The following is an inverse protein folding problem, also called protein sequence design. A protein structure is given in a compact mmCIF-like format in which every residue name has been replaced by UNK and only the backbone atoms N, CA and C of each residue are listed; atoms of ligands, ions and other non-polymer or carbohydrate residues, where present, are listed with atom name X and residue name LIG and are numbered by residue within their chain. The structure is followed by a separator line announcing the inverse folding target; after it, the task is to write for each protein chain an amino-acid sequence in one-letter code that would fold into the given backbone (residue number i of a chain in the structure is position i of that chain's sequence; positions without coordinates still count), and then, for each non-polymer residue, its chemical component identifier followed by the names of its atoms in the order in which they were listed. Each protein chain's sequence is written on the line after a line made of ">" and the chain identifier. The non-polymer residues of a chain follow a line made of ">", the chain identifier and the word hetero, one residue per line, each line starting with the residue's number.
data_IF_225824486928
#
_entry.id   IF_225824486928
#
_cell.length_a   1.000
_cell.length_b   1.000
_cell.length_c   1.000
_cell.angle_alpha   90.00
_cell.angle_beta   90.00
_cell.angle_gamma   90.00
#
_symmetry.space_group_name_H-M   'P 1'
#
loop_
_entity.id
_entity.type
_entity.pdbx_description
1 polymer ?
#
# COMPACT_ATOMS: atom_id res chain seq x y z
N UNK A 1 3.98 -7.04 7.80
CA UNK A 1 2.85 -6.00 7.41
C UNK A 1 3.27 -5.77 9.39
N UNK A 2 2.44 -6.60 10.17
CA UNK A 2 3.09 -6.23 12.10
C UNK A 2 4.33 -5.63 12.51
N UNK A 3 5.64 -6.62 11.50
CA UNK A 3 6.90 -6.41 12.12
C UNK A 3 6.99 -4.65 11.69
N UNK A 4 6.38 -4.46 10.55
CA UNK A 4 6.57 -2.74 10.19
C UNK A 4 5.76 -2.38 11.06
N UNK A 5 4.50 -2.29 11.45
CA UNK A 5 3.60 -1.72 12.37
C UNK A 5 4.11 -1.75 14.03
N UNK A 6 4.67 -2.90 14.25
CA UNK A 6 5.30 -2.76 15.31
C UNK A 6 6.83 -2.22 15.85
N UNK A 7 7.44 -1.83 14.43
CA UNK A 7 8.93 -1.18 15.16
C UNK A 7 8.56 0.44 14.59
N UNK A 8 7.82 0.86 14.09
CA UNK A 8 7.37 1.54 13.47
C UNK A 8 6.03 2.88 14.12
N UNK A 9 5.53 2.13 14.66
CA UNK A 9 4.02 2.52 14.95
C UNK A 9 3.37 3.10 14.16
N UNK A 10 3.44 2.88 12.94
CA UNK A 10 2.43 3.74 12.12
C UNK A 10 1.07 2.20 11.97
N UNK A 11 0.22 2.53 11.61
CA UNK A 11 -0.49 1.40 10.82
C UNK A 11 -1.28 1.73 9.76
N UNK A 12 -0.78 0.31 9.13
CA UNK A 12 -0.95 0.20 7.56
C UNK A 12 -2.28 -0.28 7.36
N UNK A 13 -3.45 0.12 6.63
CA UNK A 13 -4.80 -0.63 6.40
C UNK A 13 -4.78 -1.23 4.83
N UNK A 14 -5.04 -2.33 5.10
CA UNK A 14 -5.30 -3.44 4.38
C UNK A 14 -6.69 -3.59 3.62
N UNK A 15 -6.69 -3.32 2.46
CA UNK A 15 -7.75 -3.27 1.54
C UNK A 15 -8.26 -4.79 0.59
N UNK A 16 -8.91 -5.76 0.66
CA UNK A 16 -8.79 -6.75 -0.20
C UNK A 16 -9.86 -6.38 -1.55
N UNK A 17 -9.41 -6.60 -2.44
CA UNK A 17 -10.13 -5.98 -3.88
C UNK A 17 -11.11 -7.05 -4.41
N UNK A 18 -10.64 -7.88 -4.09
CA UNK A 18 -10.92 -9.48 -5.12
C UNK A 18 -12.26 -9.68 -5.14
N UNK A 19 -12.93 -9.20 -3.50
CA UNK A 19 -14.06 -9.66 -3.43
C UNK A 19 -15.30 -8.44 -2.84
N UNK A 20 -14.53 -7.34 -3.24
CA UNK A 20 -15.13 -5.95 -2.66
C UNK A 20 -15.15 -4.99 -3.58
N UNK A 21 -15.88 -4.74 -4.54
CA UNK A 21 -16.00 -3.69 -5.26
C UNK A 21 -15.62 -2.00 -4.78
N UNK A 22 -16.02 -2.01 -4.43
CA UNK A 22 -15.31 -0.96 -3.20
C UNK A 22 -14.67 -0.61 -2.87
N UNK A 23 -14.03 -1.41 -2.34
CA UNK A 23 -12.22 -1.38 -2.11
C UNK A 23 -11.62 -1.14 -3.52
N UNK A 24 -12.24 -2.18 -4.72
CA UNK A 24 -11.41 -2.34 -5.77
C UNK A 24 -11.04 -0.72 -6.73
N UNK A 25 -12.57 -0.09 -6.17
CA UNK A 25 -12.73 1.21 -6.93
C UNK A 25 -11.60 2.45 -6.21
N UNK A 26 -11.98 2.30 -4.94
CA UNK A 26 -10.50 3.12 -4.28
C UNK A 26 -9.18 2.80 -4.85
N UNK A 27 -8.63 1.35 -4.77
CA UNK A 27 -7.59 1.17 -5.19
C UNK A 27 -7.03 1.97 -6.62
N UNK A 28 -8.22 2.12 -7.59
CA UNK A 28 -8.51 2.52 -9.04
C UNK A 28 -8.08 3.93 -8.60
N UNK A 29 -8.77 4.61 -7.85
CA UNK A 29 -8.71 6.12 -7.33
C UNK A 29 -7.22 6.27 -7.14
N UNK A 30 -6.51 5.68 -6.23
CA UNK A 30 -5.37 5.83 -5.92
C UNK A 30 -4.30 5.66 -6.84
N UNK A 31 -4.50 4.05 -7.50
CA UNK A 31 -3.80 3.98 -8.23
C UNK A 31 -3.28 5.25 -9.88
N UNK A 32 -4.15 5.17 -10.21
CA UNK A 32 -4.05 6.66 -11.25
C UNK A 32 -3.44 5.95 -12.74
N UNK A 33 -3.30 4.55 -13.14
CA UNK A 33 -2.50 3.75 -13.81
C UNK A 33 -0.98 3.78 -13.33
N UNK A 34 -0.90 3.89 -12.23
CA UNK A 34 0.80 3.33 -11.63
C UNK A 34 1.39 2.01 -11.82
N UNK A 35 0.06 1.02 -11.19
CA UNK A 35 0.35 -0.33 -11.37
C UNK A 35 -0.10 -1.02 -12.15
N UNK A 36 -2.00 -0.99 -12.13
CA UNK A 36 -3.23 -1.39 -12.06
C UNK A 36 -3.53 -3.05 -11.48
N UNK A 37 -2.73 -3.46 -10.62
CA UNK A 37 -3.33 -4.44 -10.46
C UNK A 37 -2.13 -4.41 -8.72
N UNK A 38 -2.79 -5.49 -7.87
CA UNK A 38 -2.22 -6.13 -6.62
C UNK A 38 -0.86 -6.67 -6.74
N UNK A 39 -0.07 -6.65 -5.74
CA UNK A 39 -0.31 -5.87 -4.54
C UNK A 39 0.16 -4.45 -4.94
N UNK A 40 -0.73 -3.77 -4.47
CA UNK A 40 -0.26 -1.85 -4.38
C UNK A 40 -0.40 -1.35 -3.14
N UNK A 41 0.88 -0.59 -2.75
CA UNK A 41 0.91 0.46 -1.40
C UNK A 41 0.93 1.67 -1.96
N UNK A 42 0.10 2.54 -1.12
CA UNK A 42 0.27 3.62 -1.56
C UNK A 42 0.39 4.49 -0.36
N UNK A 43 1.00 5.61 0.03
CA UNK A 43 1.47 6.38 1.62
C UNK A 43 0.71 7.96 1.30
N UNK A 44 -0.72 7.95 1.94
CA UNK A 44 -1.56 9.27 1.48
C UNK A 44 -0.61 10.15 1.83
N UNK A 45 0.59 9.94 3.27
CA UNK A 45 1.00 11.13 3.10
C UNK A 45 2.15 11.79 2.49
N UNK A 46 2.83 11.19 1.59
CA UNK A 46 4.06 11.30 0.66
C UNK A 46 3.63 11.35 -0.76
N UNK A 47 2.43 10.75 -1.06
CA UNK A 47 1.83 10.04 -2.18
C UNK A 47 2.93 9.03 -3.28
N UNK A 48 3.67 8.39 -2.23
CA UNK A 48 4.62 7.59 -2.83
C UNK A 48 4.07 5.98 -2.91
N UNK A 49 4.22 5.20 -4.16
CA UNK A 49 3.79 3.89 -3.83
C UNK A 49 4.64 3.04 -4.24
N UNK A 50 4.22 1.30 -4.03
CA UNK A 50 5.01 0.15 -4.44
C UNK A 50 4.27 -0.23 -5.28
N UNK A 51 4.48 -1.11 -6.60
CA UNK A 51 4.12 -2.08 -7.54
C UNK A 51 4.69 -3.51 -6.95
N UNK A 52 3.63 -3.88 -6.97
CA UNK A 52 4.32 -5.33 -7.11
C UNK A 52 4.86 -6.12 -5.76
N UNK A 53 5.26 -6.95 -5.56
CA UNK A 53 6.35 -7.54 -4.39
C UNK A 53 7.47 -6.07 -4.19
N UNK A 54 7.40 -6.21 -2.36
CA UNK A 54 8.79 -5.19 -2.25
C UNK A 54 9.12 -6.56 -0.97
N UNK A 55 11.13 -5.80 -0.70
CA UNK A 55 11.49 -6.16 0.57
C UNK A 55 10.96 -5.40 1.53
N UNK A 56 11.48 -6.10 2.51
CA UNK A 56 11.07 -5.51 3.95
C UNK A 56 11.77 -3.74 4.07
N UNK A 57 12.68 -3.82 3.46
CA UNK A 57 13.90 -2.64 3.89
C UNK A 57 12.71 -1.27 2.92
N UNK A 58 12.50 -1.55 1.47
CA UNK A 58 11.77 -1.19 0.66
C UNK A 58 10.30 -0.35 1.58
N UNK A 59 9.41 -1.38 1.85
CA UNK A 59 8.43 -1.98 2.37
C UNK A 59 8.60 -0.44 3.52
N UNK A 60 9.61 -0.63 4.53
CA UNK A 60 10.07 -0.17 6.07
C UNK A 60 10.05 1.86 5.29
N UNK A 61 11.10 1.67 4.70
CA UNK A 61 11.48 3.14 3.56
C UNK A 61 9.85 3.76 3.15
N UNK A 62 8.93 2.88 2.52
CA UNK A 62 7.93 4.06 1.68
C UNK A 62 7.20 4.51 3.16
N UNK A 63 7.29 3.51 3.72
CA UNK A 63 5.70 3.83 5.24
C UNK A 63 6.71 4.87 6.00
N UNK A 64 8.15 4.98 6.49
CA UNK A 64 8.63 6.19 7.23
C UNK A 64 8.82 7.29 6.40
N UNK A 65 9.21 7.45 4.86
CA UNK A 65 9.89 8.75 4.46
C UNK A 65 8.53 9.95 4.66
#
# INVERSE_FOLDING_TARGET
>A
MERLEDETGLKVLKFEVWHSEANARLMREYDKGFCGGVPFFFNKKTGKWICGSADYERLKKWATE
#
